data_IF_341534385368
#
_entry.id   IF_341534385368
#
_cell.length_a   1.000
_cell.length_b   1.000
_cell.length_c   1.000
_cell.angle_alpha   90.00
_cell.angle_beta   90.00
_cell.angle_gamma   90.00
#
_symmetry.space_group_name_H-M   'P 1'
#
loop_
_entity.id
_entity.type
_entity.pdbx_description
1 polymer ?
#
# COMPACT_ATOMS: atom_id res chain seq x y z
N UNK A 1 -10.13 -20.49 7.79
CA UNK A 1 -11.35 -19.92 8.04
C UNK A 1 -11.73 -19.43 6.91
N UNK A 2 -12.86 -18.68 6.58
CA UNK A 2 -13.37 -18.19 4.92
C UNK A 2 -13.01 -16.57 5.24
N UNK A 3 -13.25 -15.84 6.45
CA UNK A 3 -12.92 -14.48 7.01
C UNK A 3 -11.42 -14.22 6.44
N UNK A 4 -10.54 -14.98 7.04
CA UNK A 4 -8.65 -14.76 6.76
C UNK A 4 -8.85 -15.36 5.50
N UNK A 5 -9.17 -15.90 4.56
CA UNK A 5 -8.76 -16.24 3.27
C UNK A 5 -9.33 -14.81 2.47
N UNK A 6 -10.68 -14.10 2.93
CA UNK A 6 -11.58 -13.36 2.18
C UNK A 6 -10.47 -11.80 2.33
N UNK A 7 -10.29 -11.60 3.73
CA UNK A 7 -8.94 -10.08 3.73
C UNK A 7 -8.03 -10.43 3.31
N UNK A 8 -7.28 -11.57 3.34
CA UNK A 8 -5.76 -12.45 2.34
C UNK A 8 -5.99 -11.82 1.34
N UNK A 9 -7.20 -12.65 0.25
CA UNK A 9 -7.59 -12.04 -0.87
C UNK A 9 -7.68 -10.93 -1.41
N UNK A 10 -8.21 -9.56 -0.42
CA UNK A 10 -8.66 -8.25 -0.42
C UNK A 10 -7.00 -7.55 -0.56
N UNK A 11 -5.96 -8.22 0.31
CA UNK A 11 -4.74 -7.44 0.70
C UNK A 11 -4.19 -7.99 -0.47
N UNK A 12 -4.12 -8.69 -1.44
CA UNK A 12 -3.57 -9.52 -2.28
C UNK A 12 -4.39 -8.52 -3.54
N UNK A 13 -5.48 -8.25 -3.80
CA UNK A 13 -5.63 -7.87 -5.09
C UNK A 13 -5.52 -6.41 -5.19
N UNK A 14 -5.17 -5.78 -4.08
CA UNK A 14 -4.56 -4.61 -3.54
C UNK A 14 -3.50 -4.48 -3.91
N UNK A 15 -2.76 -5.67 -3.38
CA UNK A 15 -1.03 -5.46 -4.25
C UNK A 15 -0.66 -5.54 -5.08
N UNK A 16 -1.68 -6.07 -6.33
CA UNK A 16 -1.37 -6.83 -7.34
C UNK A 16 -1.78 -5.67 -8.11
N UNK A 17 -2.90 -5.04 -7.90
CA UNK A 17 -3.81 -3.39 -8.72
C UNK A 17 -2.38 -2.46 -8.83
N UNK A 18 -1.89 -2.22 -7.56
CA UNK A 18 -0.97 -1.36 -7.58
C UNK A 18 0.49 -1.97 -7.69
N UNK A 19 0.76 -3.06 -8.24
CA UNK A 19 2.11 -3.68 -8.98
C UNK A 19 1.76 -3.40 -10.26
N UNK A 20 0.39 -3.23 -11.04
CA UNK A 20 0.13 -3.14 -12.18
C UNK A 20 0.16 -1.67 -12.67
N UNK A 21 -0.64 -0.77 -11.56
CA UNK A 21 -0.43 0.65 -11.75
C UNK A 21 1.18 0.98 -12.21
N UNK A 22 2.32 0.31 -10.91
CA UNK A 22 3.78 0.94 -11.23
C UNK A 22 4.29 -0.05 -12.21
N UNK A 23 3.94 -0.85 -12.71
CA UNK A 23 5.07 -1.28 -14.42
C UNK A 23 4.32 -0.48 -15.12
N UNK A 24 2.89 -0.06 -15.38
CA UNK A 24 2.42 0.76 -16.50
C UNK A 24 3.20 2.34 -16.58
N UNK A 25 3.45 2.34 -15.13
CA UNK A 25 3.94 3.98 -14.86
C UNK A 25 5.02 3.98 -15.28
N UNK A 26 6.15 3.00 -14.67
CA UNK A 26 7.38 2.34 -15.69
C UNK A 26 7.73 2.82 -17.27
N UNK A 27 6.30 2.07 -17.43
CA UNK A 27 6.39 1.54 -19.07
C UNK A 27 6.53 2.84 -19.90
N UNK A 28 5.47 3.39 -19.42
CA UNK A 28 5.01 5.61 -20.00
C UNK A 28 6.78 5.97 -19.71
N UNK A 29 7.63 6.22 -18.72
CA UNK A 29 8.61 6.34 -18.62
C UNK A 29 9.33 6.01 -20.09
N UNK A 30 9.67 4.60 -19.57
CA UNK A 30 10.51 4.10 -20.61
C UNK A 30 10.35 4.65 -22.30
N UNK A 31 8.74 4.62 -22.34
CA UNK A 31 8.06 5.53 -23.72
C UNK A 31 8.80 7.02 -23.66
N UNK A 32 9.45 7.47 -23.20
CA UNK A 32 9.47 9.15 -22.85
C UNK A 32 8.83 9.73 -22.65
N UNK A 33 7.48 9.23 -21.41
CA UNK A 33 6.37 10.21 -21.32
C UNK A 33 6.73 10.62 -20.39
N UNK A 34 5.69 11.82 -19.44
CA UNK A 34 6.03 12.46 -18.30
C UNK A 34 4.73 11.82 -17.82
N UNK A 35 4.87 10.85 -16.92
CA UNK A 35 3.43 10.28 -16.35
C UNK A 35 3.29 10.85 -14.78
N UNK A 36 3.15 11.73 -14.59
CA UNK A 36 3.35 12.97 -13.04
C UNK A 36 2.35 12.22 -12.72
N UNK A 37 1.53 12.37 -13.35
CA UNK A 37 -0.39 12.21 -12.34
C UNK A 37 -0.19 10.76 -11.53
N UNK A 38 0.01 10.35 -12.90
CA UNK A 38 -0.53 8.55 -12.79
C UNK A 38 1.14 8.26 -11.84
N UNK A 39 2.22 8.57 -11.93
CA UNK A 39 3.30 7.95 -10.49
C UNK A 39 2.27 8.92 -9.27
N UNK A 40 2.02 9.75 -8.89
CA UNK A 40 1.85 10.49 -7.90
C UNK A 40 0.28 9.53 -7.12
N UNK A 41 -1.00 9.47 -8.36
CA UNK A 41 -1.70 8.53 -7.67
C UNK A 41 -1.30 7.59 -7.23
N UNK A 42 -0.54 6.34 -7.69
CA UNK A 42 0.27 5.15 -7.52
C UNK A 42 1.12 5.48 -6.24
N UNK A 43 1.78 6.71 -6.39
CA UNK A 43 2.22 6.75 -4.25
C UNK A 43 1.62 6.57 -3.55
N UNK A 44 0.33 7.54 -3.92
CA UNK A 44 -0.60 8.07 -2.79
C UNK A 44 -1.62 6.65 -2.19
N UNK A 45 -2.04 5.99 -3.21
CA UNK A 45 -2.73 4.84 -3.21
C UNK A 45 -1.72 3.06 -2.32
N UNK A 46 -0.45 3.52 -2.54
CA UNK A 46 0.35 2.90 -2.76
C UNK A 46 0.64 2.74 -0.81
N UNK A 47 0.66 4.49 -0.50
CA UNK A 47 1.61 5.17 1.10
C UNK A 47 0.25 4.30 1.79
N UNK A 48 -0.96 4.69 1.36
CA UNK A 48 -2.27 4.58 2.16
C UNK A 48 -2.44 2.62 2.54
N UNK A 49 -2.26 2.40 1.53
CA UNK A 49 -1.97 0.66 1.44
C UNK A 49 -1.18 -0.23 2.63
N UNK A 50 0.00 0.23 2.83
CA UNK A 50 0.98 0.02 3.28
C UNK A 50 1.07 0.53 4.64
N UNK A 51 0.32 1.82 5.20
CA UNK A 51 0.02 2.25 6.38
C UNK A 51 -0.77 1.18 6.60
N UNK A 52 -2.54 0.54 6.03
CA UNK A 52 -3.31 0.18 6.99
C UNK A 52 -2.81 -1.82 6.70
N UNK A 53 -1.66 -1.95 6.23
CA UNK A 53 -1.30 -2.98 6.17
C UNK A 53 -0.80 -3.96 7.58
N UNK A 54 -0.30 -3.53 8.84
CA UNK A 54 -0.03 -3.64 9.99
C UNK A 54 -1.45 -4.39 10.46
N UNK A 55 -2.47 -3.11 10.77
CA UNK A 55 -3.45 -3.42 11.45
C UNK A 55 -4.50 -4.41 10.49
N UNK A 56 -4.85 -4.74 9.59
CA UNK A 56 -5.39 -5.61 8.78
C UNK A 56 -4.52 -6.93 8.81
N UNK A 57 -3.61 -7.03 9.09
CA UNK A 57 -2.57 -8.47 9.33
C UNK A 57 -2.69 -8.84 10.63
N UNK A 58 -2.78 -7.87 11.66
CA UNK A 58 -3.42 -8.24 13.30
C UNK A 58 -4.53 -8.45 13.33
N UNK A 59 -5.72 -8.33 12.60
CA UNK A 59 -6.92 -8.44 12.53
C UNK A 59 -7.57 -9.97 12.16
N UNK A 60 -6.37 -10.29 11.23
CA UNK A 60 -6.60 -11.39 10.04
C UNK A 60 -6.00 -12.39 11.10
N UNK A 61 -4.73 -12.29 11.41
CA UNK A 61 -4.00 -12.98 13.14
C UNK A 61 -4.61 -13.97 13.95
N UNK A 62 -6.08 -13.41 14.08
CA UNK A 62 -7.34 -13.66 15.20
C UNK A 62 -7.66 -14.54 14.85
N UNK A 63 -8.19 -14.91 13.48
CA UNK A 63 -8.56 -16.07 12.64
C UNK A 63 -7.98 -17.42 12.71
N UNK A 64 -6.41 -17.38 13.32
CA UNK A 64 -5.10 -18.45 13.25
C UNK A 64 -5.21 -18.92 14.73
N UNK A 65 -5.11 -20.06 14.08
CA UNK A 65 -4.49 -20.45 16.11
C UNK A 65 -2.86 -19.94 16.06
N UNK A 66 -2.98 -20.12 17.88
CA UNK A 66 -2.02 -19.37 18.44
C UNK A 66 -0.60 -20.25 18.40
N UNK A 67 -0.57 -21.26 18.24
CA UNK A 67 0.39 -22.11 18.91
C UNK A 67 0.88 -22.32 16.86
N UNK A 68 0.88 -21.50 16.24
CA UNK A 68 1.45 -21.29 14.97
C UNK A 68 2.96 -21.36 14.86
N UNK A 69 4.07 -22.09 14.58
CA UNK A 69 5.56 -22.26 14.42
C UNK A 69 6.43 -20.65 13.86
N UNK A 70 4.99 -20.05 13.17
CA UNK A 70 5.30 -18.72 12.57
C UNK A 70 5.33 -17.78 13.61
N UNK A 71 4.26 -17.79 14.67
CA UNK A 71 3.85 -16.32 15.24
C UNK A 71 4.96 -15.33 15.68
N UNK A 72 6.28 -16.25 16.84
CA UNK A 72 6.88 -15.35 17.19
C UNK A 72 7.54 -14.12 15.97
N UNK A 73 7.99 -14.86 14.64
CA UNK A 73 8.70 -13.59 13.52
C UNK A 73 7.21 -13.09 12.92
N UNK A 74 6.04 -13.46 13.40
CA UNK A 74 4.72 -12.69 12.82
C UNK A 74 4.68 -11.47 13.43
N UNK A 75 5.20 -12.06 14.87
CA UNK A 75 4.46 -10.36 15.67
C UNK A 75 5.94 -9.63 15.49
N UNK A 76 6.91 -9.96 15.48
CA UNK A 76 8.31 -8.85 15.06
C UNK A 76 8.05 -8.12 13.86
N UNK A 77 7.66 -9.02 12.84
CA UNK A 77 7.19 -8.14 11.63
C UNK A 77 5.97 -7.14 11.75
N UNK A 78 5.39 -7.50 12.48
CA UNK A 78 4.16 -6.59 12.60
C UNK A 78 4.16 -5.50 13.72
N UNK A 79 5.52 -5.48 14.99
CA UNK A 79 5.82 -4.88 15.39
C UNK A 79 6.26 -3.64 14.30
N UNK A 80 7.80 -3.93 13.74
CA UNK A 80 8.26 -3.44 13.11
C UNK A 80 6.97 -2.55 11.98
N UNK A 81 6.40 -2.95 11.43
CA UNK A 81 5.49 -2.67 10.84
C UNK A 81 4.26 -1.14 11.44
N UNK A 82 4.47 -1.50 12.37
CA UNK A 82 3.48 -0.44 13.42
C UNK A 82 4.18 0.60 13.55
N UNK A 83 5.40 0.43 13.54
CA UNK A 83 6.25 1.59 13.47
C UNK A 83 6.88 2.54 12.56
N UNK A 84 7.00 1.55 11.30
CA UNK A 84 7.34 2.09 10.16
C UNK A 84 5.80 2.97 9.66
N UNK A 85 4.53 2.21 9.71
CA UNK A 85 3.54 2.75 8.79
C UNK A 85 3.73 4.58 9.52
N UNK A 86 3.78 5.60 9.88
CA UNK A 86 3.93 6.67 9.93
C UNK A 86 4.19 7.18 8.87
N UNK A 87 5.87 7.15 8.87
CA UNK A 87 6.31 8.05 8.14
C UNK A 87 6.18 7.72 6.73
N UNK A 88 5.83 6.52 6.38
CA UNK A 88 5.63 6.34 4.71
C UNK A 88 4.52 7.39 3.86
N UNK A 89 4.23 8.32 4.82
CA UNK A 89 3.50 9.39 4.24
C UNK A 89 3.96 10.69 4.03
N UNK A 90 5.36 10.70 4.68
CA UNK A 90 6.36 12.13 3.99
C UNK A 90 7.57 11.56 2.92
N UNK A 91 7.90 10.07 2.85
CA UNK A 91 8.87 10.07 2.11
C UNK A 91 8.03 10.10 0.28
N UNK A 92 9.38 10.96 -0.28
CA UNK A 92 8.46 10.73 -1.89
C UNK A 92 7.13 11.73 -2.43
N UNK A 93 7.26 12.41 -0.92
CA UNK A 93 5.99 13.93 -1.21
C UNK A 93 4.94 13.58 -0.27
N UNK A 94 4.65 15.16 0.33
CA UNK A 94 3.52 14.28 1.33
C UNK A 94 1.94 13.98 0.83
N UNK A 95 0.77 13.26 1.23
CA UNK A 95 -0.34 13.32 0.66
C UNK A 95 -0.92 14.54 0.49
N UNK A 96 -0.73 15.39 0.75
CA UNK A 96 -1.13 16.39 0.25
C UNK A 96 -0.75 16.97 -0.97
N UNK A 97 0.99 16.90 -0.81
CA UNK A 97 1.67 17.39 -2.25
C UNK A 97 1.48 16.38 -3.34
N UNK A 98 1.13 15.35 -3.29
CA UNK A 98 0.20 14.56 -3.66
C UNK A 98 -0.73 14.72 -4.90
N UNK A 99 -1.86 14.61 -3.74
CA UNK A 99 -3.22 14.79 -4.10
C UNK A 99 -3.31 16.60 -4.66
N UNK A 100 -2.38 16.88 -4.39
CA UNK A 100 -2.59 18.66 -5.06
C UNK A 100 -2.06 18.49 -6.56
N UNK A 101 -0.72 17.46 -6.80
CA UNK A 101 -0.38 17.35 -8.26
C UNK A 101 -1.45 16.21 -8.80
N UNK A 102 -2.54 15.82 -8.10
CA UNK A 102 -3.93 15.00 -8.91
C UNK A 102 -4.87 16.32 -9.03
N UNK A 103 -5.01 16.66 -8.07
CA UNK A 103 -6.38 17.90 -8.46
C UNK A 103 -6.01 18.71 -9.55
N UNK A 104 -4.79 18.82 -9.80
CA UNK A 104 -4.43 19.96 -10.68
C UNK A 104 -4.48 18.99 -11.87
N UNK A 105 -3.79 17.96 -12.31
CA UNK A 105 -4.14 17.36 -13.22
C UNK A 105 -5.25 16.66 -13.55
N UNK A 106 -6.38 16.90 -12.84
CA UNK A 106 -8.55 17.09 -13.10
C UNK A 106 -8.63 18.01 -13.51
N UNK A 107 -7.99 19.11 -13.34
CA UNK A 107 -8.30 20.58 -13.73
C UNK A 107 -9.54 21.42 -12.87
N UNK A 108 -9.24 21.02 -11.40
CA UNK A 108 -9.81 20.71 -10.22
C UNK A 108 -9.64 22.32 -9.39
N UNK A 109 -8.85 22.94 -9.55
CA UNK A 109 -8.01 24.11 -9.49
C UNK A 109 -7.34 25.10 -10.67
#
# INVERSE_FOLDING_TARGET
DARCAEGLGRLVAGLHTLRRMSVSVNGMLQAGQEPTIQGSLVKDLGTIWEQELPSKARDLATFVAPDDSNRASFDTLLNYGIQVAPKLTIQGGTTEVLRGIIARGLGLR
#
